data_IF_504050143553
#
_entry.id   IF_504050143553
#
_cell.length_a   1.000
_cell.length_b   1.000
_cell.length_c   1.000
_cell.angle_alpha   90.00
_cell.angle_beta   90.00
_cell.angle_gamma   90.00
#
_symmetry.space_group_name_H-M   'P 1'
#
loop_
_entity.id
_entity.type
_entity.pdbx_description
1 polymer ?
#
# COMPACT_ATOMS: atom_id res chain seq x y z
N UNK A 1 -9.66 -26.14 -6.93
CA UNK A 1 -9.23 -26.66 -5.55
C UNK A 1 -8.22 -26.92 -5.08
N UNK A 2 -7.19 -26.56 -3.96
CA UNK A 2 -6.11 -26.26 -3.78
C UNK A 2 -5.03 -25.42 -4.40
N UNK A 3 -6.27 -24.34 -4.51
CA UNK A 3 -4.65 -22.75 -4.14
C UNK A 3 -4.36 -22.54 -2.79
N UNK A 4 -3.41 -21.78 -2.98
CA UNK A 4 -2.57 -21.54 -1.59
C UNK A 4 -2.87 -19.90 -1.91
N UNK A 5 -3.89 -19.81 -0.99
CA UNK A 5 -4.60 -18.08 -1.14
C UNK A 5 -3.89 -17.51 -0.10
N UNK A 6 -3.01 -15.93 -0.28
CA UNK A 6 -2.56 -15.21 0.92
C UNK A 6 -3.83 -14.64 1.44
N UNK A 7 -3.40 -14.68 2.72
CA UNK A 7 -4.25 -14.12 3.58
C UNK A 7 -3.56 -12.31 4.41
N UNK A 8 -4.34 -11.09 3.47
CA UNK A 8 -4.05 -9.88 4.03
C UNK A 8 -5.28 -9.40 4.95
N UNK A 9 -4.48 -8.38 6.30
CA UNK A 9 -5.60 -8.16 7.40
C UNK A 9 -4.95 -6.80 7.23
N UNK A 10 -6.36 -6.34 7.08
CA UNK A 10 -5.72 -4.08 7.42
C UNK A 10 -6.02 -3.94 8.77
N UNK A 11 -5.00 -3.34 9.15
CA UNK A 11 -5.22 -2.69 10.97
C UNK A 11 -5.42 -1.10 10.71
N UNK A 12 -6.07 -0.33 11.77
CA UNK A 12 -6.18 1.09 11.79
C UNK A 12 -5.33 1.57 13.10
N UNK A 13 -4.69 0.85 13.85
CA UNK A 13 -3.64 1.18 15.15
C UNK A 13 -3.11 0.30 15.47
N UNK A 14 -2.06 0.59 16.18
CA UNK A 14 -1.17 -0.21 16.99
C UNK A 14 -1.55 -1.34 17.28
N UNK A 15 -2.70 -1.15 18.64
CA UNK A 15 -3.71 -2.19 19.30
C UNK A 15 -4.30 -3.42 18.19
N UNK A 16 -4.61 -3.15 17.27
CA UNK A 16 -5.35 -4.03 15.70
C UNK A 16 -3.64 -4.81 15.55
N UNK A 17 -3.04 -4.35 15.31
CA UNK A 17 -1.73 -4.99 15.01
C UNK A 17 -1.28 -5.71 15.72
N UNK A 18 -1.17 -5.22 17.28
CA UNK A 18 -0.86 -6.68 17.87
C UNK A 18 -1.46 -7.59 18.20
N UNK A 19 -3.22 -7.71 18.07
CA UNK A 19 -3.71 -8.64 17.94
C UNK A 19 -3.47 -9.49 16.56
N UNK A 20 -2.96 -9.19 15.80
CA UNK A 20 -2.88 -9.55 14.14
C UNK A 20 -0.98 -10.29 14.47
N UNK A 21 -0.42 -9.50 15.28
CA UNK A 21 0.76 -10.67 15.44
C UNK A 21 0.53 -11.52 16.21
N UNK A 22 -0.24 -11.69 17.67
CA UNK A 22 -0.48 -12.43 18.22
C UNK A 22 -0.98 -13.95 17.51
N UNK A 23 -2.26 -13.48 16.67
CA UNK A 23 -2.61 -14.59 15.94
C UNK A 23 -1.54 -14.84 14.74
N UNK A 24 -1.11 -14.17 13.87
CA UNK A 24 0.09 -14.82 12.75
C UNK A 24 -0.76 -15.48 12.12
N UNK A 25 -0.26 -16.43 10.85
CA UNK A 25 -0.99 -17.30 9.99
C UNK A 25 -1.24 -16.09 8.58
N UNK A 26 -0.76 -15.21 8.64
CA UNK A 26 -0.97 -14.31 7.46
C UNK A 26 -0.24 -13.85 6.36
N UNK A 27 -0.22 -13.34 5.34
CA UNK A 27 0.87 -13.08 4.54
C UNK A 27 1.15 -12.09 4.66
N UNK A 28 0.14 -10.80 5.00
CA UNK A 28 0.92 -9.48 4.71
C UNK A 28 -0.27 -8.81 5.71
N UNK A 29 0.13 -7.67 6.36
CA UNK A 29 -0.19 -6.50 7.23
C UNK A 29 -0.51 -5.22 6.49
N UNK A 30 -1.97 -4.94 6.42
CA UNK A 30 -2.30 -3.41 5.55
C UNK A 30 -2.18 -2.83 6.87
N UNK A 31 -1.92 -1.26 6.74
CA UNK A 31 -1.69 -0.15 7.69
C UNK A 31 -2.84 0.73 6.74
N UNK A 32 -4.34 0.67 7.51
CA UNK A 32 -4.91 1.75 6.92
C UNK A 32 -4.87 3.53 7.51
N UNK A 33 -4.63 4.20 6.77
CA UNK A 33 -4.41 5.50 6.95
C UNK A 33 -3.42 5.85 8.24
N UNK A 34 -2.97 5.14 8.61
CA UNK A 34 -1.76 4.93 9.65
C UNK A 34 -0.53 7.14 9.17
N UNK A 35 -0.85 7.77 10.04
CA UNK A 35 0.65 8.70 10.55
C UNK A 35 1.91 8.50 10.46
N UNK A 36 2.54 9.37 9.68
CA UNK A 36 3.69 8.75 9.08
C UNK A 36 4.56 8.37 10.65
N UNK A 37 4.85 9.03 11.19
CA UNK A 37 5.65 8.34 12.72
C UNK A 37 5.02 7.03 13.61
N UNK A 38 3.44 6.74 13.24
CA UNK A 38 3.05 5.36 13.45
C UNK A 38 3.54 4.33 13.14
N UNK A 39 3.09 4.43 11.10
CA UNK A 39 3.79 3.89 10.27
C UNK A 39 4.82 3.15 10.83
N UNK A 40 6.03 4.16 10.50
CA UNK A 40 7.18 3.79 11.23
C UNK A 40 7.48 3.35 12.20
N UNK A 41 7.05 3.14 13.43
CA UNK A 41 6.95 2.15 14.71
C UNK A 41 6.49 0.37 14.16
N UNK A 42 5.04 0.48 13.83
CA UNK A 42 4.36 0.06 13.36
C UNK A 42 5.48 -1.00 12.27
N UNK A 43 5.89 -0.71 10.94
CA UNK A 43 6.98 -1.47 10.23
C UNK A 43 8.22 -2.20 11.65
N UNK A 44 8.54 -0.94 12.08
CA UNK A 44 9.54 -1.52 13.22
C UNK A 44 8.58 -3.05 14.04
N UNK A 45 8.20 -2.91 14.38
CA UNK A 45 7.33 -3.76 15.37
C UNK A 45 6.75 -4.96 14.74
N UNK A 46 6.68 -4.96 13.46
CA UNK A 46 6.38 -6.11 12.76
C UNK A 46 7.83 -7.04 12.33
N UNK A 47 8.91 -6.22 12.15
CA UNK A 47 10.18 -6.56 12.47
C UNK A 47 10.83 -7.56 11.14
N UNK A 48 9.90 -7.42 9.63
CA UNK A 48 10.03 -8.10 8.67
C UNK A 48 9.21 -9.70 8.83
N UNK A 49 8.60 -10.03 9.63
CA UNK A 49 7.97 -11.12 10.40
C UNK A 49 6.75 -11.72 9.13
N UNK A 50 6.11 -10.30 8.40
CA UNK A 50 5.08 -10.31 7.41
C UNK A 50 5.57 -9.42 6.54
N UNK A 51 4.89 -9.87 5.16
CA UNK A 51 4.87 -8.45 4.53
C UNK A 51 4.27 -7.32 4.70
N UNK A 52 4.77 -5.86 4.75
CA UNK A 52 3.85 -4.53 5.24
C UNK A 52 3.49 -3.74 3.85
N UNK A 53 2.30 -3.06 4.15
CA UNK A 53 1.74 -2.41 3.11
C UNK A 53 1.10 -0.73 3.62
N UNK A 54 0.99 0.20 3.24
CA UNK A 54 0.54 1.33 3.89
C UNK A 54 -0.32 1.48 2.50
N UNK A 55 -1.67 2.03 2.89
CA UNK A 55 -2.90 2.24 2.32
C UNK A 55 -3.68 3.40 2.92
N UNK A 56 -4.50 4.15 1.76
CA UNK A 56 -5.32 5.36 2.51
C UNK A 56 -4.43 6.68 2.10
N UNK A 57 -4.77 7.94 1.91
CA UNK A 57 -4.63 9.13 1.77
C UNK A 57 -3.42 9.26 0.74
N UNK A 58 -2.97 7.79 0.07
CA UNK A 58 -1.26 8.11 -0.70
C UNK A 58 -2.16 9.19 -1.83
N UNK A 59 -0.22 10.02 -1.94
CA UNK A 59 -0.65 10.73 -3.08
C UNK A 59 0.81 10.82 -3.59
N UNK A 60 0.92 11.90 -4.69
CA UNK A 60 2.66 12.14 -5.51
C UNK A 60 3.42 12.63 -4.50
N UNK A 61 2.86 13.54 -3.13
CA UNK A 61 3.28 14.25 -2.51
C UNK A 61 3.58 13.46 -0.96
N UNK A 62 2.72 12.31 -0.54
CA UNK A 62 3.56 11.75 0.40
C UNK A 62 3.93 10.05 0.27
N UNK A 63 3.67 9.56 -0.96
CA UNK A 63 4.15 8.29 -1.23
C UNK A 63 5.23 8.13 -1.05
N UNK A 64 6.66 9.15 -1.46
CA UNK A 64 7.94 8.66 -1.02
C UNK A 64 8.11 8.84 0.55
N UNK A 65 7.44 9.82 1.15
CA UNK A 65 7.61 9.55 2.61
C UNK A 65 6.84 7.96 3.73
N UNK A 66 6.21 7.76 2.97
CA UNK A 66 5.20 6.32 3.24
C UNK A 66 6.38 5.35 2.83
N UNK A 67 7.29 5.54 1.50
CA UNK A 67 7.94 4.29 1.43
C UNK A 67 9.22 4.56 2.23
N UNK A 68 9.85 5.63 2.61
CA UNK A 68 10.73 5.63 3.31
C UNK A 68 10.47 5.06 4.72
N UNK A 69 9.72 4.71 5.06
CA UNK A 69 9.27 4.33 6.68
C UNK A 69 9.77 2.85 6.58
N UNK A 70 9.73 2.06 5.55
CA UNK A 70 10.35 0.67 5.31
C UNK A 70 9.09 -0.03 4.62
N UNK A 71 7.80 0.02 4.78
CA UNK A 71 6.67 -0.85 4.26
C UNK A 71 7.31 -1.32 2.84
N UNK A 72 6.87 -2.59 2.66
CA UNK A 72 7.24 -3.65 1.53
C UNK A 72 6.95 -2.86 0.06
N UNK A 73 4.79 -2.33 0.28
CA UNK A 73 4.39 -2.14 -0.67
C UNK A 73 3.70 -0.96 -0.31
N UNK A 74 2.78 -0.12 -1.04
CA UNK A 74 2.61 1.40 -1.11
C UNK A 74 0.94 1.33 -2.24
N UNK A 75 -0.63 0.98 -1.34
CA UNK A 75 -1.10 0.78 -2.28
C UNK A 75 -1.42 2.27 -2.50
N UNK A 76 -2.72 2.65 -4.27
CA UNK A 76 -2.66 3.47 -4.02
C UNK A 76 -4.00 3.50 -5.01
N UNK A 77 -5.21 4.05 -4.46
CA UNK A 77 -6.35 4.08 -5.27
C UNK A 77 -6.74 4.85 -6.05
N UNK A 78 -6.03 6.17 -6.23
CA UNK A 78 -6.37 7.31 -7.40
C UNK A 78 -5.65 7.43 -8.78
N UNK A 79 -4.49 6.02 -8.68
CA UNK A 79 -3.96 5.59 -9.95
C UNK A 79 -5.18 5.06 -11.06
N UNK A 80 -5.99 4.86 -10.53
CA UNK A 80 -7.15 3.93 -11.32
C UNK A 80 -8.62 4.62 -11.38
N UNK A 81 -9.07 4.81 -10.02
CA UNK A 81 -10.49 5.93 -9.94
C UNK A 81 -10.19 7.13 -10.37
N UNK A 82 -9.32 8.00 -10.13
CA UNK A 82 -8.96 9.41 -10.40
C UNK A 82 -7.61 9.50 -11.50
N UNK A 83 -6.97 8.59 -12.35
CA UNK A 83 -6.41 9.21 -13.64
C UNK A 83 -6.60 10.17 -13.99
N UNK A 84 -5.71 10.66 -14.49
CA UNK A 84 -6.00 12.29 -15.33
C UNK A 84 -5.92 11.44 -16.48
N UNK A 85 -7.19 11.21 -17.64
CA UNK A 85 -6.62 10.90 -18.81
C UNK A 85 -5.52 11.87 -20.00
N UNK A 86 -4.44 11.11 -19.94
CA UNK A 86 -3.52 11.81 -21.32
C UNK A 86 -4.39 12.06 -22.69
N UNK A 87 -3.81 13.34 -23.14
CA UNK A 87 -4.47 14.35 -23.98
C UNK A 87 -3.66 13.56 -25.60
N UNK A 88 -4.20 13.20 -26.34
CA UNK A 88 -3.28 12.24 -27.53
C UNK A 88 -4.27 12.18 -29.02
N UNK A 89 -3.56 12.68 -29.74
CA UNK A 89 -3.85 13.48 -31.01
C UNK A 89 -3.24 12.03 -32.16
N UNK A 90 -3.96 11.81 -33.31
CA UNK A 90 -3.49 11.48 -34.43
C UNK A 90 -3.35 12.53 -35.44
N UNK A 91 -2.16 12.87 -35.97
CA UNK A 91 -1.92 13.65 -37.20
C UNK A 91 -1.39 13.01 -38.38
N UNK A 92 -2.45 12.82 -39.41
CA UNK A 92 -2.04 11.82 -40.61
C UNK A 92 -1.45 13.27 -41.66
N UNK A 93 -0.21 13.00 -42.20
CA UNK A 93 0.32 13.88 -42.89
C UNK A 93 -0.14 12.74 -44.54
N UNK A 94 -0.49 13.52 -45.49
CA UNK A 94 -0.84 13.19 -47.03
C UNK A 94 0.37 13.18 -47.72
N UNK A 95 1.11 12.09 -48.65
CA UNK A 95 1.78 12.09 -49.77
C UNK A 95 1.32 13.03 -50.62
N UNK A 96 1.89 14.38 -51.41
CA UNK A 96 1.57 15.08 -52.57
C UNK A 96 2.14 14.07 -53.51
#
# INVERSE_FOLDING_TARGET
>A
KGLELGVTVEVRNLVELHQVLEVGQITRIMFDNFDLPILAEAVEVVGKRFETEASGGVNIHTVRRIAMTGVDYVSVGALTHSATSLDLSLKVVGKE
#
